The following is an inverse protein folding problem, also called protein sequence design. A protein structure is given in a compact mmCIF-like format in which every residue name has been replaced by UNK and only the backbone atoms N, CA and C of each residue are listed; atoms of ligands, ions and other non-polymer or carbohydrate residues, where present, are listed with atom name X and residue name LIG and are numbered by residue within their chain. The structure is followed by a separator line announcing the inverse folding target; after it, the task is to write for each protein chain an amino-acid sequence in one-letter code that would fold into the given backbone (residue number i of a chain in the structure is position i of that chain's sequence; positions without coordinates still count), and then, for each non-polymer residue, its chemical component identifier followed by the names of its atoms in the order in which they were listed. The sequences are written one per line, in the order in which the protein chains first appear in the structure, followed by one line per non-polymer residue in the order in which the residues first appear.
data_IF_545192752626
#
_entry.id   IF_545192752626
#
_cell.length_a   1.000
_cell.length_b   1.000
_cell.length_c   1.000
_cell.angle_alpha   90.00
_cell.angle_beta   90.00
_cell.angle_gamma   90.00
#
_symmetry.space_group_name_H-M   'P 1'
#
loop_
_entity.id
_entity.type
_entity.pdbx_description
1 polymer ?
#
# COMPACT_ATOMS: atom_id res chain seq x y z
N UNK A 1 0.14 -24.27 -1.23
CA UNK A 1 0.21 -22.85 -2.03
C UNK A 1 -1.10 -21.28 -2.10
N UNK A 2 -1.46 -20.71 -1.48
CA UNK A 2 -2.64 -20.01 -1.72
C UNK A 2 -2.14 -18.51 -3.31
N UNK A 3 -3.00 -18.45 -3.56
CA UNK A 3 -3.39 -17.44 -4.48
C UNK A 3 -2.95 -16.02 -4.01
N UNK A 4 -1.76 -15.44 -4.18
CA UNK A 4 -0.86 -13.97 -4.12
C UNK A 4 -0.76 -13.48 -5.43
N UNK A 5 -2.16 -12.39 -5.23
CA UNK A 5 -1.74 -11.44 -6.68
C UNK A 5 -0.76 -10.55 -6.69
N UNK A 6 -0.45 -9.92 -5.69
CA UNK A 6 0.80 -9.47 -5.35
C UNK A 6 2.18 -10.33 -5.79
N UNK A 7 2.17 -11.54 -5.29
CA UNK A 7 3.34 -12.55 -5.53
C UNK A 7 3.22 -12.35 -7.32
N UNK A 8 1.80 -12.89 -7.59
CA UNK A 8 1.59 -12.61 -9.59
C UNK A 8 2.47 -11.72 -10.23
N UNK A 9 1.98 -10.55 -9.50
CA UNK A 9 2.91 -8.97 -10.08
C UNK A 9 4.30 -9.37 -10.38
N UNK A 10 4.49 -8.96 -8.69
CA UNK A 10 5.93 -9.64 -8.55
C UNK A 10 6.72 -10.79 -9.94
N UNK A 11 6.15 -11.43 -9.98
CA UNK A 11 7.01 -12.71 -10.72
C UNK A 11 6.45 -12.13 -12.57
N UNK A 12 5.74 -11.17 -12.46
CA UNK A 12 5.19 -10.88 -14.21
C UNK A 12 4.12 -11.73 -14.81
N UNK A 13 3.62 -12.52 -14.03
CA UNK A 13 2.16 -13.35 -14.62
C UNK A 13 1.41 -12.33 -14.93
N UNK A 14 0.60 -11.42 -14.26
CA UNK A 14 -0.14 -10.84 -14.40
C UNK A 14 0.34 -8.88 -14.53
N UNK A 15 -0.54 -7.77 -15.15
CA UNK A 15 0.11 -6.84 -15.47
C UNK A 15 -0.22 -6.03 -14.20
N UNK A 16 0.30 -4.79 -14.25
CA UNK A 16 -0.14 -3.77 -12.87
C UNK A 16 0.64 -2.38 -13.56
N UNK A 17 0.18 -1.52 -12.97
CA UNK A 17 0.94 -0.12 -12.85
C UNK A 17 1.34 0.09 -12.39
N UNK A 18 2.89 0.04 -12.37
CA UNK A 18 4.18 -0.21 -11.47
C UNK A 18 4.20 1.76 -11.44
N UNK A 19 4.38 1.46 -10.26
CA UNK A 19 5.01 3.05 -10.27
C UNK A 19 6.54 2.83 -9.58
N UNK A 20 7.37 2.32 -8.91
CA UNK A 20 8.62 1.73 -7.87
C UNK A 20 8.76 0.33 -8.58
N UNK A 21 10.11 -0.21 -8.19
CA UNK A 21 10.46 -1.61 -7.84
C UNK A 21 11.90 -0.93 -7.61
N UNK A 22 12.54 -1.76 -7.27
CA UNK A 22 13.67 -2.21 -6.62
C UNK A 22 13.94 -3.63 -6.02
N UNK A 23 15.13 -4.02 -5.72
CA UNK A 23 15.11 -5.65 -5.11
C UNK A 23 14.32 -6.29 -4.11
N UNK A 24 14.07 -5.53 -3.49
CA UNK A 24 13.31 -5.54 -2.06
C UNK A 24 11.81 -5.00 -2.26
N UNK A 25 11.33 -4.20 -2.84
CA UNK A 25 10.45 -3.70 -3.07
C UNK A 25 9.67 -3.85 -4.43
N UNK A 26 8.05 -3.17 -4.50
CA UNK A 26 7.63 -2.59 -5.36
C UNK A 26 6.44 -1.97 -5.17
N UNK A 27 6.05 -1.39 -5.88
CA UNK A 27 4.81 0.03 -5.74
C UNK A 27 3.90 -0.28 -6.87
N UNK A 28 2.58 -0.15 -7.11
CA UNK A 28 1.84 0.20 -8.02
C UNK A 28 0.56 0.49 -7.87
N UNK A 29 0.04 1.07 -8.48
CA UNK A 29 -1.60 1.93 -8.91
C UNK A 29 -2.35 0.36 -8.13
N UNK A 30 -3.27 1.38 -7.42
CA UNK A 30 -4.47 0.03 -6.99
C UNK A 30 -5.62 -0.04 -8.16
N UNK A 31 -6.26 -0.75 -8.46
CA UNK A 31 -6.80 -1.16 -9.71
C UNK A 31 -8.02 -1.32 -9.23
N UNK A 32 -8.72 -1.08 -8.08
CA UNK A 32 -9.70 -0.49 -7.36
C UNK A 32 -9.72 0.70 -6.23
N UNK A 33 -9.19 1.68 -7.05
CA UNK A 33 -8.47 2.98 -6.11
C UNK A 33 -10.03 3.30 -5.39
N UNK A 34 -9.44 4.05 -4.09
CA UNK A 34 -10.12 4.97 -3.30
C UNK A 34 -10.52 6.78 -4.13
N UNK A 35 -9.48 6.32 -4.52
CA UNK A 35 -8.99 8.15 -4.44
C UNK A 35 -8.20 7.79 -6.00
N UNK A 36 -8.05 8.82 -6.71
CA UNK A 36 -6.82 9.16 -7.91
C UNK A 36 -5.30 9.01 -7.28
N UNK A 37 -4.80 7.78 -7.69
CA UNK A 37 -3.40 8.20 -7.01
C UNK A 37 -3.37 6.80 -5.95
N UNK A 38 -4.38 6.38 -5.83
CA UNK A 38 -4.07 5.20 -4.41
C UNK A 38 -3.25 4.55 -5.20
N UNK A 39 -2.15 4.09 -4.30
CA UNK A 39 -1.12 3.47 -4.43
C UNK A 39 -0.95 2.61 -3.64
N UNK A 40 -0.20 1.29 -3.87
CA UNK A 40 0.27 0.05 -2.97
C UNK A 40 1.84 -0.01 -3.02
N UNK A 41 2.16 0.09 -1.87
CA UNK A 41 3.80 -0.75 -1.33
C UNK A 41 4.23 -1.67 -0.68
N UNK A 42 4.50 -2.77 -1.23
CA UNK A 42 5.21 -4.26 -0.93
C UNK A 42 6.35 -4.87 -0.63
N UNK A 43 6.79 -5.36 0.21
CA UNK A 43 8.22 -6.47 -0.15
C UNK A 43 7.73 -7.18 -1.04
N UNK A 44 8.70 -7.92 -1.86
CA UNK A 44 8.88 -8.85 -2.47
C UNK A 44 8.43 -10.26 -1.78
N UNK A 45 9.39 -9.79 -1.05
CA UNK A 45 9.30 -11.24 0.49
C UNK A 45 7.52 -11.00 0.55
N UNK A 46 7.28 -12.72 0.58
CA UNK A 46 5.86 -12.97 0.88
C UNK A 46 5.70 -12.89 2.25
N UNK A 47 4.41 -12.61 2.64
CA UNK A 47 4.39 -12.22 4.47
C UNK A 47 2.96 -11.65 4.50
N UNK A 48 2.69 -11.79 6.04
CA UNK A 48 0.98 -11.93 5.76
C UNK A 48 0.60 -10.64 6.62
N UNK A 49 1.88 -10.04 7.59
CA UNK A 49 1.49 -9.12 8.92
C UNK A 49 3.24 -8.66 8.67
N UNK A 50 3.13 -7.32 9.45
CA UNK A 50 4.25 -6.57 9.83
C UNK A 50 5.39 -7.58 10.59
N UNK A 51 4.96 -8.49 11.78
CA UNK A 51 5.39 -9.61 11.94
C UNK A 51 6.03 -10.83 11.85
N UNK A 52 6.19 -10.40 10.26
CA UNK A 52 6.55 -11.93 9.30
C UNK A 52 7.85 -11.11 9.09
N UNK A 53 8.55 -10.06 9.43
CA UNK A 53 9.86 -9.61 9.05
C UNK A 53 10.54 -8.87 9.64
N UNK A 54 11.63 -8.73 9.60
CA UNK A 54 12.86 -8.30 10.39
C UNK A 54 12.44 -6.77 10.24
N UNK A 55 13.19 -5.75 11.57
CA UNK A 55 13.34 -4.43 11.09
C UNK A 55 13.74 -4.12 10.00
N UNK A 56 15.20 -4.77 9.89
CA UNK A 56 15.31 -4.37 8.37
C UNK A 56 14.95 -4.69 7.10
N UNK A 57 14.30 -5.48 6.65
CA UNK A 57 12.70 -5.91 5.88
C UNK A 57 11.91 -4.38 6.11
N UNK A 58 11.28 -4.39 7.18
CA UNK A 58 10.33 -3.25 7.57
C UNK A 58 10.74 -1.42 6.94
N UNK A 59 12.25 -1.80 7.46
CA UNK A 59 12.88 -0.31 7.30
C UNK A 59 12.74 0.19 5.59
N UNK A 60 13.31 -1.12 4.90
CA UNK A 60 13.45 -0.71 3.38
C UNK A 60 11.91 -0.74 3.09
N UNK A 61 10.74 -1.69 3.55
CA UNK A 61 9.49 -0.93 3.12
C UNK A 61 9.08 0.55 2.84
N UNK A 62 9.36 0.98 4.52
CA UNK A 62 8.91 1.85 4.83
C UNK A 62 9.80 3.42 4.04
N UNK A 63 11.23 2.67 3.82
CA UNK A 63 12.02 3.65 2.87
C UNK A 63 11.49 4.45 1.49
N UNK A 64 10.75 3.25 0.84
CA UNK A 64 9.81 2.96 -0.39
C UNK A 64 8.52 3.71 -0.23
N UNK A 65 7.82 3.93 0.64
CA UNK A 65 6.50 4.12 1.40
C UNK A 65 6.94 5.99 1.36
N UNK A 66 8.16 6.09 1.68
CA UNK A 66 8.80 6.94 1.48
C UNK A 66 8.64 7.85 0.39
N UNK A 67 9.51 7.19 -0.13
CA UNK A 67 9.80 7.21 -1.80
C UNK A 67 8.55 7.99 -2.65
N UNK A 68 7.50 7.06 -2.62
CA UNK A 68 6.26 6.98 -2.63
C UNK A 68 5.12 8.37 -2.52
N UNK A 69 5.42 8.34 -1.28
CA UNK A 69 4.57 9.64 -0.49
C UNK A 69 5.26 10.38 -1.19
N UNK A 70 6.42 10.99 -1.31
CA UNK A 70 7.19 12.20 -2.30
C UNK A 70 6.92 12.26 -3.57
N UNK A 71 6.62 11.15 -3.97
CA UNK A 71 6.19 11.43 -5.97
C UNK A 71 4.22 11.16 -5.78
N UNK A 72 3.84 11.29 -4.66
CA UNK A 72 2.10 11.27 -4.64
C UNK A 72 2.14 13.08 -4.50
N UNK A 73 2.57 13.29 -3.58
CA UNK A 73 2.59 15.14 -3.21
C UNK A 73 3.20 15.75 -4.04
N UNK A 74 4.10 15.11 -5.07
CA UNK A 74 3.88 16.03 -6.16
C UNK A 74 3.39 16.00 -7.58
N UNK A 75 2.85 14.81 -7.65
CA UNK A 75 2.12 14.57 -8.55
C UNK A 75 0.90 15.23 -8.82
N UNK A 76 -0.08 15.14 -7.39
CA UNK A 76 -1.13 15.71 -7.09
C UNK A 76 -1.88 16.63 -6.51
N UNK A 77 -0.45 17.08 -6.52
CA UNK A 77 -0.32 18.47 -5.67
C UNK A 77 -1.21 18.77 -4.16
N UNK A 78 -1.16 17.52 -3.59
CA UNK A 78 -1.50 17.16 -2.15
C UNK A 78 -0.87 17.19 -1.12
N UNK A 79 -0.97 17.60 -0.02
CA UNK A 79 -0.21 17.05 1.39
C UNK A 79 -0.60 16.11 1.94
N UNK A 80 -1.92 15.84 1.95
CA UNK A 80 -2.98 14.69 3.05
C UNK A 80 -2.99 13.61 2.47
N UNK A 81 -2.20 12.91 2.79
CA UNK A 81 -2.40 11.04 2.65
C UNK A 81 -2.32 10.33 3.31
N UNK A 82 -3.55 9.31 3.27
CA UNK A 82 -3.53 8.48 4.15
C UNK A 82 -3.04 7.44 3.88
N UNK A 83 -1.95 6.71 5.01
CA UNK A 83 -1.01 6.08 5.31
C UNK A 83 -1.17 4.73 6.38
N UNK A 84 -1.81 3.50 5.33
CA UNK A 84 -2.04 2.51 6.49
C UNK A 84 -2.21 1.39 6.16
N UNK A 85 -2.44 0.06 6.59
CA UNK A 85 -2.02 -1.30 6.80
C UNK A 85 -3.52 -2.09 7.00
N UNK A 86 -4.19 -3.01 6.51
CA UNK A 86 -5.16 -3.80 6.93
C UNK A 86 -4.58 -5.16 7.14
N UNK A 87 -4.24 -5.39 8.16
CA UNK A 87 -3.47 -7.21 8.55
C UNK A 87 -4.52 -7.85 8.90
N UNK A 88 -4.76 -9.17 8.05
CA UNK A 88 -5.56 -9.90 7.82
C UNK A 88 -6.48 -9.98 7.49
N UNK A 89 -6.91 -8.14 6.70
CA UNK A 89 -8.14 -8.14 6.06
C UNK A 89 -8.88 -9.79 5.63
N UNK A 90 -10.12 -9.88 6.04
CA UNK A 90 -10.98 -10.62 5.87
C UNK A 90 -11.20 -10.77 4.21
N UNK A 91 -11.25 -11.04 2.96
CA UNK A 91 -11.21 -11.14 1.75
C UNK A 91 -10.21 -10.16 1.34
N UNK A 92 -8.98 -10.03 1.61
CA UNK A 92 -8.10 -8.77 1.41
C UNK A 92 -7.09 -9.66 0.18
N UNK A 93 -6.31 -9.43 0.36
CA UNK A 93 -5.05 -9.99 -0.45
C UNK A 93 -3.87 -10.39 0.53
N UNK A 94 -3.81 -11.80 0.56
CA UNK A 94 -2.52 -12.25 1.42
C UNK A 94 -1.20 -12.03 1.88
N UNK A 95 -0.72 -10.93 1.21
CA UNK A 95 0.42 -10.23 1.42
C UNK A 95 0.49 -8.65 1.73
N UNK A 96 1.49 -8.67 3.05
CA UNK A 96 1.30 -7.09 3.40
C UNK A 96 1.52 -5.98 2.43
N UNK A 97 0.76 -5.03 2.28
CA UNK A 97 0.56 -4.12 1.99
C UNK A 97 0.34 -2.56 2.08
N UNK A 98 1.03 -1.85 1.85
CA UNK A 98 1.15 -0.38 2.71
C UNK A 98 -0.17 0.48 1.44
N UNK A 99 -1.38 0.77 1.92
CA UNK A 99 -1.94 2.06 1.18
C UNK A 99 -1.32 3.78 1.49
N UNK A 100 -0.99 4.03 0.33
CA UNK A 100 -1.29 5.22 0.48
C UNK A 100 -1.92 6.02 -0.78
N UNK A 101 -3.19 6.88 0.26
CA UNK A 101 -4.18 7.27 -0.56
C UNK A 101 -3.93 8.62 -0.53
N UNK A 102 -3.95 9.55 -1.74
CA UNK A 102 -4.18 10.86 -1.87
C UNK A 102 -5.73 11.70 -1.63
N UNK A 103 -5.43 12.68 -0.63
CA UNK A 103 -6.69 13.07 -0.19
C UNK A 103 -7.02 14.56 -0.55
N UNK A 104 -8.16 15.20 -0.80
CA UNK A 104 -8.53 16.09 -0.59
C UNK A 104 -9.96 16.57 -0.24
N UNK A 105 -9.97 17.49 -0.18
CA UNK A 105 -11.55 18.79 0.67
C UNK A 105 -12.43 17.78 0.00
N UNK A 106 -13.49 17.55 1.32
CA UNK A 106 -14.87 16.94 0.09
C UNK A 106 -14.43 15.64 -0.66
N UNK A 107 -13.63 14.81 -0.16
CA UNK A 107 -13.44 13.24 -1.19
C UNK A 107 -14.21 12.33 -0.61
N UNK A 108 -15.38 12.71 0.46
CA UNK A 108 -15.96 11.73 0.69
C UNK A 108 -15.51 10.77 1.92
N UNK A 109 -14.33 10.71 2.33
CA UNK A 109 -13.64 10.10 3.55
C UNK A 109 -13.43 10.96 4.58
N UNK A 110 -12.42 10.17 5.75
CA UNK A 110 -12.61 10.55 6.89
C UNK A 110 -10.68 10.34 7.52
N UNK A 111 -10.23 10.97 8.27
CA UNK A 111 -8.73 10.40 8.75
C UNK A 111 -9.19 9.45 9.89
N UNK A 112 -7.80 8.72 9.75
CA UNK A 112 -7.46 6.74 10.43
C UNK A 112 -8.53 6.57 11.34
N UNK A 113 -8.62 7.15 12.66
CA UNK A 113 -9.48 7.05 13.54
C UNK A 113 -10.76 7.06 13.10
N UNK A 114 -11.70 7.68 11.78
CA UNK A 114 -13.01 7.10 11.43
C UNK A 114 -13.06 5.55 11.10
N UNK A 115 -12.42 4.90 11.08
CA UNK A 115 -12.08 3.51 10.22
C UNK A 115 -13.00 2.81 10.80
N UNK A 116 -13.41 3.00 12.55
CA UNK A 116 -14.34 1.81 12.90
C UNK A 116 -14.88 3.34 14.06
N UNK A 117 -16.41 2.96 14.34
CA UNK A 117 -17.04 3.47 14.87
C UNK A 117 -17.86 2.76 16.30
N UNK A 118 -16.90 2.26 17.59
CA UNK A 118 -17.58 1.65 18.51
C UNK A 118 -16.40 1.74 19.54
N UNK A 119 -16.50 3.16 19.92
CA UNK A 119 -16.26 3.84 21.31
C UNK A 119 -16.61 2.39 22.49
N UNK A 120 -15.69 2.11 24.06
CA UNK A 120 -16.05 1.57 24.80
C UNK A 120 -16.95 1.76 25.61
#
# INVERSE_FOLDING_TARGET
MYDCIICKIIKKEIPSYKIFEDEDTISFLDIYPSAPGHTMVSLKKHGLTILDYSQDELGKLWTTVQKVDKALIKSFNTKLITIGINQFEEGGVPHLHVHLIPRWKDDGGGIIQTVVKNPP
#
